data_IF_252541753129
#
_entry.id   IF_252541753129
#
_cell.length_a   1.000
_cell.length_b   1.000
_cell.length_c   1.000
_cell.angle_alpha   90.00
_cell.angle_beta   90.00
_cell.angle_gamma   90.00
#
_symmetry.space_group_name_H-M   'P 1'
#
loop_
_entity.id
_entity.type
_entity.pdbx_description
1 polymer ?
#
# COMPACT_ATOMS: atom_id res chain seq x y z
N UNK A 1 19.51 32.33 11.97
CA UNK A 1 18.91 31.73 11.95
C UNK A 1 18.13 31.14 10.90
N UNK A 2 17.36 31.94 10.29
CA UNK A 2 16.70 31.53 8.89
C UNK A 2 17.34 30.13 8.05
N UNK A 3 18.62 30.20 7.21
CA UNK A 3 19.02 29.21 6.77
C UNK A 3 19.43 27.87 7.89
N UNK A 4 19.48 27.54 8.87
CA UNK A 4 19.48 26.56 10.08
C UNK A 4 18.02 26.21 9.91
N UNK A 5 16.75 27.00 10.19
CA UNK A 5 15.98 26.38 10.12
C UNK A 5 14.96 25.82 8.20
N UNK A 6 15.25 25.85 7.28
CA UNK A 6 15.88 25.27 6.17
C UNK A 6 16.83 24.07 5.96
N UNK A 7 17.95 24.04 6.48
CA UNK A 7 18.03 23.03 6.55
C UNK A 7 17.38 21.91 7.03
N UNK A 8 17.33 21.98 8.71
CA UNK A 8 16.17 21.44 9.49
C UNK A 8 15.34 20.85 8.65
N UNK A 9 14.56 21.65 8.12
CA UNK A 9 13.44 21.25 7.27
C UNK A 9 14.24 20.14 5.96
N UNK A 10 15.02 20.75 5.27
CA UNK A 10 15.15 20.00 3.97
C UNK A 10 15.79 18.41 4.98
N UNK A 11 16.16 18.21 5.92
CA UNK A 11 16.94 17.01 6.87
C UNK A 11 15.17 16.35 7.45
N UNK A 12 14.28 17.11 7.77
CA UNK A 12 13.13 16.61 7.84
C UNK A 12 12.59 15.66 6.88
N UNK A 13 12.98 16.46 5.33
CA UNK A 13 11.69 16.26 4.34
C UNK A 13 12.28 14.83 3.79
N UNK A 14 13.68 14.92 3.47
CA UNK A 14 14.73 14.10 2.98
C UNK A 14 14.50 12.82 3.85
N UNK A 15 14.58 12.58 5.00
CA UNK A 15 14.35 11.46 6.23
C UNK A 15 12.78 11.08 5.91
N UNK A 16 12.01 11.92 6.14
CA UNK A 16 10.42 11.34 6.02
C UNK A 16 9.93 10.96 4.41
N UNK A 17 10.79 11.25 3.90
CA UNK A 17 10.24 10.84 2.24
C UNK A 17 10.91 9.40 2.27
N UNK A 18 12.28 9.41 2.44
CA UNK A 18 12.51 8.10 3.00
C UNK A 18 11.95 6.84 3.19
N UNK A 19 11.76 7.03 4.47
CA UNK A 19 10.79 6.36 5.28
C UNK A 19 9.97 6.25 5.18
N UNK A 20 8.45 7.43 4.36
CA UNK A 20 7.56 6.87 3.84
C UNK A 20 7.46 5.76 2.51
N UNK A 21 8.41 6.20 1.68
CA UNK A 21 8.45 5.20 0.55
C UNK A 21 8.82 3.76 1.40
N UNK A 22 9.71 3.32 2.46
CA UNK A 22 10.01 2.63 2.45
C UNK A 22 8.46 1.88 3.46
N UNK A 23 7.44 2.85 3.91
CA UNK A 23 6.56 1.66 4.48
C UNK A 23 5.41 2.30 2.97
N UNK A 24 5.50 2.43 2.13
CA UNK A 24 4.54 2.34 1.02
C UNK A 24 4.71 0.87 0.25
N UNK A 25 5.99 0.69 0.28
CA UNK A 25 6.80 -0.73 0.03
C UNK A 25 5.88 -1.85 0.48
N UNK A 26 6.06 -1.79 2.00
CA UNK A 26 5.37 -2.58 2.86
C UNK A 26 3.61 -2.76 2.55
N UNK A 27 3.18 -1.95 2.67
CA UNK A 27 1.51 -1.53 2.49
C UNK A 27 1.31 -2.38 1.22
N UNK A 28 2.56 -1.90 -0.23
CA UNK A 28 2.34 -2.36 -1.35
C UNK A 28 2.38 -3.94 -1.42
N UNK A 29 3.39 -4.64 -0.45
CA UNK A 29 3.71 -6.01 -0.73
C UNK A 29 2.43 -6.57 0.15
N UNK A 30 2.05 -6.14 1.19
CA UNK A 30 0.99 -6.69 2.18
C UNK A 30 -0.49 -6.48 0.91
N UNK A 31 -0.74 -5.41 0.38
CA UNK A 31 -2.13 -5.60 -0.14
C UNK A 31 -1.69 -6.54 -1.45
N UNK A 32 -0.61 -7.01 -2.27
CA UNK A 32 -0.62 -7.79 -3.19
C UNK A 32 -0.67 -8.94 -2.10
N UNK A 33 -0.03 -9.46 -1.40
CA UNK A 33 0.00 -10.76 -0.79
C UNK A 33 -2.10 -10.91 -0.52
N UNK A 34 -2.85 -10.15 0.11
CA UNK A 34 -3.93 -10.13 0.67
C UNK A 34 -5.34 -10.33 -0.76
N UNK A 35 -4.56 -9.63 -2.15
CA UNK A 35 -4.87 -9.92 -3.40
C UNK A 35 -4.60 -11.31 -3.49
N UNK A 36 -3.67 -11.66 -3.78
CA UNK A 36 -3.23 -13.36 -4.05
C UNK A 36 -4.37 -14.17 -3.49
N UNK A 37 -4.54 -13.68 -2.02
CA UNK A 37 -5.15 -14.65 -0.95
C UNK A 37 -6.61 -14.88 -2.02
N UNK A 38 -7.02 -13.94 -1.93
CA UNK A 38 -8.80 -13.57 -2.53
C UNK A 38 -8.77 -14.01 -3.67
N UNK A 39 -7.43 -14.04 -4.70
CA UNK A 39 -7.40 -14.88 -5.90
C UNK A 39 -7.47 -16.21 -5.93
N UNK A 40 -6.36 -16.96 -4.87
CA UNK A 40 -6.88 -18.64 -4.46
C UNK A 40 -8.15 -18.65 -3.76
N UNK A 41 -8.64 -17.80 -2.76
CA UNK A 41 -9.32 -18.03 -2.24
C UNK A 41 -10.89 -18.05 -3.06
N UNK A 42 -10.94 -17.15 -4.62
CA UNK A 42 -11.87 -17.33 -5.33
C UNK A 42 -12.68 -18.43 -5.59
N UNK A 43 -13.72 -18.74 -5.53
CA UNK A 43 -14.35 -19.99 -6.16
C UNK A 43 -14.48 -20.56 -7.49
N UNK A 44 -13.86 -21.33 -8.10
CA UNK A 44 -13.61 -21.77 -9.66
C UNK A 44 -15.09 -21.42 -9.88
N UNK A 45 -16.33 -22.18 -9.28
CA UNK A 45 -17.19 -22.21 -9.97
C UNK A 45 -18.33 -21.59 -9.99
N UNK A 46 -18.73 -20.65 -11.38
CA UNK A 46 -19.34 -19.39 -12.03
C UNK A 46 -20.43 -20.74 -11.53
N UNK A 47 -21.23 -20.89 -11.08
CA UNK A 47 -22.99 -21.50 -10.98
C UNK A 47 -23.60 -20.66 -11.19
N UNK A 48 -23.94 -19.92 -11.98
CA UNK A 48 -24.96 -18.69 -12.49
C UNK A 48 -26.21 -19.20 -12.85
N UNK A 49 -26.81 -19.30 -11.25
CA UNK A 49 -28.38 -19.55 -11.21
C UNK A 49 -29.19 -18.15 -10.47
N UNK A 50 -29.06 -17.43 -10.64
CA UNK A 50 -29.14 -16.25 -10.23
C UNK A 50 -31.05 -16.07 -10.82
N UNK A 51 -31.55 -16.97 -11.70
CA UNK A 51 -32.93 -16.77 -11.85
C UNK A 51 -33.52 -18.29 -11.02
N UNK A 52 -34.29 -17.37 -9.71
CA UNK A 52 -35.12 -18.74 -9.29
C UNK A 52 -36.48 -17.96 -8.59
N UNK A 53 -36.91 -16.43 -9.56
CA UNK A 53 -37.81 -16.45 -9.74
C UNK A 53 -38.25 -16.52 -10.99
#
# INVERSE_FOLDING_TARGET
MVPLLLVLLLVLILFGAGFAVKILWWVAIAVLVLWLIGFVARPKTGSGRWYRW
#
